data_IF_493968204431
#
_entry.id   IF_493968204431
#
_cell.length_a   1.000
_cell.length_b   1.000
_cell.length_c   1.000
_cell.angle_alpha   90.00
_cell.angle_beta   90.00
_cell.angle_gamma   90.00
#
_symmetry.space_group_name_H-M   'P 1'
#
loop_
_entity.id
_entity.type
_entity.pdbx_description
1 polymer ?
#
# COMPACT_ATOMS: atom_id res chain seq x y z
N UNK A 1 -17.31 -11.63 11.88
CA UNK A 1 -18.63 -11.48 10.10
C UNK A 1 -18.63 -10.53 9.90
N UNK A 2 -18.26 -9.77 9.28
CA UNK A 2 -18.45 -7.91 8.79
C UNK A 2 -19.95 -8.33 8.15
N UNK A 3 -21.08 -8.29 8.55
CA UNK A 3 -22.45 -7.79 7.59
C UNK A 3 -22.17 -7.66 6.56
N UNK A 4 -21.81 -7.46 5.15
CA UNK A 4 -21.67 -7.06 3.83
C UNK A 4 -20.87 -7.37 2.58
N UNK A 5 -19.83 -8.07 3.52
CA UNK A 5 -18.68 -8.68 2.51
C UNK A 5 -19.19 -9.75 1.88
N UNK A 6 -19.08 -10.15 0.34
CA UNK A 6 -19.00 -11.18 -0.27
C UNK A 6 -18.58 -12.25 -0.01
N UNK A 7 -19.20 -13.35 0.40
CA UNK A 7 -19.30 -14.32 0.96
C UNK A 7 -17.68 -14.75 0.36
N UNK A 8 -16.40 -14.97 0.70
CA UNK A 8 -15.01 -15.44 0.17
C UNK A 8 -15.47 -16.76 -0.16
N UNK A 9 -16.05 -17.71 0.49
CA UNK A 9 -16.67 -19.26 0.20
C UNK A 9 -17.44 -19.17 -1.12
N UNK A 10 -17.98 -18.19 -1.83
CA UNK A 10 -18.89 -18.79 -3.14
C UNK A 10 -18.04 -18.34 -4.31
N UNK A 11 -16.90 -17.86 -4.38
CA UNK A 11 -16.24 -17.36 -5.76
C UNK A 11 -14.94 -18.36 -6.10
N UNK A 12 -15.73 -20.00 -6.49
CA UNK A 12 -14.46 -20.70 -7.15
C UNK A 12 -13.66 -19.84 -7.81
N UNK A 13 -12.46 -20.17 -7.21
CA UNK A 13 -11.51 -19.21 -8.25
C UNK A 13 -10.71 -18.43 -8.39
N UNK A 14 -12.07 -17.62 -8.31
CA UNK A 14 -11.95 -15.88 -8.46
C UNK A 14 -10.21 -15.26 -7.67
N UNK A 15 -10.33 -15.28 -5.79
CA UNK A 15 -9.28 -14.61 -5.50
C UNK A 15 -8.45 -15.23 -6.13
N UNK A 16 -7.91 -15.87 -6.76
CA UNK A 16 -6.43 -16.39 -7.27
C UNK A 16 -6.26 -16.39 -8.76
N UNK A 17 -7.32 -15.65 -9.11
CA UNK A 17 -7.22 -14.87 -10.69
C UNK A 17 -6.06 -14.33 -11.10
N UNK A 18 -5.36 -13.29 -10.21
CA UNK A 18 -4.12 -12.51 -10.50
C UNK A 18 -3.04 -13.30 -10.35
N UNK A 19 -2.91 -14.21 -9.29
CA UNK A 19 -1.93 -15.15 -8.68
C UNK A 19 -1.60 -15.65 -10.38
N UNK A 20 -2.72 -16.72 -10.63
CA UNK A 20 -2.40 -17.26 -11.51
C UNK A 20 -2.20 -16.64 -12.83
N UNK A 21 -2.14 -14.96 -13.08
CA UNK A 21 -2.01 -14.89 -14.42
C UNK A 21 -0.71 -14.22 -14.29
N UNK A 22 -0.01 -13.86 -13.11
CA UNK A 22 1.21 -13.45 -12.82
C UNK A 22 2.40 -14.69 -12.22
N UNK A 23 2.00 -15.97 -13.11
CA UNK A 23 2.43 -17.20 -12.71
C UNK A 23 3.13 -17.12 -13.98
N UNK A 24 2.38 -16.62 -15.63
CA UNK A 24 2.62 -16.45 -17.24
C UNK A 24 4.14 -15.75 -17.08
N UNK A 25 3.84 -14.60 -16.42
CA UNK A 25 5.00 -13.69 -16.90
C UNK A 25 6.12 -13.24 -15.98
N UNK A 26 6.33 -14.63 -14.79
CA UNK A 26 7.42 -14.44 -13.71
C UNK A 26 8.62 -14.52 -14.17
N UNK A 27 8.94 -15.34 -15.02
CA UNK A 27 10.19 -15.49 -16.15
C UNK A 27 10.52 -13.88 -16.76
N UNK A 28 9.77 -13.23 -16.79
CA UNK A 28 10.12 -11.85 -17.87
C UNK A 28 10.35 -10.64 -17.07
N UNK A 29 9.82 -10.95 -15.54
CA UNK A 29 9.55 -9.06 -14.45
C UNK A 29 10.15 -9.83 -13.38
N UNK A 30 11.24 -9.29 -12.80
CA UNK A 30 11.37 -9.01 -11.16
C UNK A 30 10.40 -8.79 -10.17
N UNK A 31 9.81 -7.37 -11.08
CA UNK A 31 8.64 -7.34 -10.17
C UNK A 31 7.07 -6.63 -10.76
N UNK A 32 6.10 -6.94 -9.84
CA UNK A 32 4.84 -6.60 -10.25
C UNK A 32 4.04 -5.24 -9.71
N UNK A 33 3.52 -4.70 -9.78
CA UNK A 33 3.09 -3.34 -9.06
C UNK A 33 1.39 -4.00 -9.44
N UNK A 34 0.54 -3.85 -8.11
CA UNK A 34 -0.89 -3.85 -8.04
C UNK A 34 -1.65 -2.53 -7.55
N UNK A 35 -2.31 -1.79 -8.73
CA UNK A 35 -2.86 -0.62 -8.01
C UNK A 35 -4.30 -1.08 -7.41
N UNK A 36 -4.39 -1.19 -6.49
CA UNK A 36 -5.59 -1.29 -5.68
C UNK A 36 -6.40 -0.32 -5.66
N UNK A 37 -7.85 -0.75 -6.33
CA UNK A 37 -9.20 0.30 -5.52
C UNK A 37 -9.44 0.43 -4.08
N UNK A 38 -9.88 1.49 -3.41
CA UNK A 38 -9.67 1.67 -2.16
C UNK A 38 -10.95 0.69 -1.28
N UNK A 39 -11.61 0.19 -1.91
CA UNK A 39 -12.47 -0.71 -1.60
C UNK A 39 -12.37 -2.13 -1.49
N UNK A 40 -12.58 -3.51 -0.46
CA UNK A 40 -12.47 -4.83 -0.06
C UNK A 40 -13.61 -5.12 -0.69
N UNK A 41 -13.17 -5.44 -2.22
CA UNK A 41 -14.07 -5.68 -2.87
C UNK A 41 -13.06 -7.01 -3.64
N UNK A 42 -13.90 -8.26 -4.72
CA UNK A 42 -13.00 -9.08 -4.85
C UNK A 42 -11.66 -8.77 -5.53
N UNK A 43 -11.76 -7.73 -6.56
CA UNK A 43 -10.10 -7.31 -7.74
C UNK A 43 -9.19 -7.43 -6.23
N UNK A 44 -9.51 -6.84 -5.47
CA UNK A 44 -8.89 -6.29 -3.84
C UNK A 44 -8.22 -7.07 -3.18
N UNK A 45 -9.18 -8.37 -3.11
CA UNK A 45 -9.32 -9.24 -2.42
C UNK A 45 -7.98 -10.60 -3.34
N UNK A 46 -8.27 -10.58 -4.39
CA UNK A 46 -7.32 -11.24 -5.28
C UNK A 46 -6.37 -10.23 -5.33
N UNK A 47 -5.57 -9.71 -5.65
CA UNK A 47 -4.58 -8.95 -4.95
C UNK A 47 -3.67 -9.11 -4.23
N UNK A 48 -4.18 -9.18 -2.87
CA UNK A 48 -4.07 -9.55 -1.90
C UNK A 48 -3.27 -10.95 -1.44
N UNK A 49 -4.13 -11.73 -2.49
CA UNK A 49 -3.89 -13.63 -2.64
C UNK A 49 -2.59 -13.49 -2.88
N UNK A 50 -2.19 -12.49 -3.73
CA UNK A 50 -1.19 -12.53 -5.25
C UNK A 50 0.33 -11.66 -4.75
N UNK A 51 -0.01 -11.16 -4.11
CA UNK A 51 0.58 -10.17 -3.23
C UNK A 51 2.06 -10.88 -2.30
N UNK A 52 3.48 -10.53 -2.45
CA UNK A 52 4.32 -10.63 -1.46
C UNK A 52 3.92 -9.83 0.18
N UNK A 53 4.09 -8.64 -0.82
CA UNK A 53 4.19 -7.37 -0.27
C UNK A 53 3.04 -6.55 -0.09
N UNK A 54 2.58 -6.01 0.80
CA UNK A 54 1.17 -4.99 0.83
C UNK A 54 1.58 -3.44 1.46
N UNK A 55 1.96 -2.36 0.62
CA UNK A 55 1.89 -1.07 1.13
C UNK A 55 0.98 -0.22 0.99
N UNK A 56 1.07 -0.13 2.24
CA UNK A 56 0.02 1.41 2.74
C UNK A 56 0.29 2.41 3.04
N UNK A 57 -0.17 3.30 2.27
CA UNK A 57 -0.09 5.18 2.19
C UNK A 57 -0.60 5.20 3.07
N UNK A 58 -0.30 5.57 4.51
CA UNK A 58 -1.31 6.50 5.51
C UNK A 58 -1.09 7.92 5.29
N UNK A 59 -2.25 8.76 4.72
CA UNK A 59 -2.36 10.30 4.81
C UNK A 59 -2.92 10.52 6.29
N UNK A 60 -2.26 11.31 7.22
CA UNK A 60 -2.11 11.82 8.24
C UNK A 60 -3.29 13.18 8.06
N UNK A 61 -4.56 13.09 8.72
CA UNK A 61 -5.49 13.95 9.09
C UNK A 61 -6.60 13.45 8.11
N UNK A 62 -6.65 12.63 7.36
CA UNK A 62 -7.56 11.91 6.00
C UNK A 62 -8.48 10.37 6.54
N UNK A 63 -7.10 9.49 7.28
CA UNK A 63 -7.45 8.46 7.17
C UNK A 63 -7.29 8.35 9.06
N UNK A 64 -8.46 7.95 9.85
CA UNK A 64 -8.68 7.84 10.96
C UNK A 64 -7.89 6.49 11.33
N UNK A 65 -7.43 6.39 12.45
CA UNK A 65 -6.64 4.91 13.03
C UNK A 65 -7.64 3.65 12.99
N UNK A 66 -8.94 4.10 12.98
CA UNK A 66 -10.11 3.19 12.48
C UNK A 66 -9.68 2.53 11.25
N UNK A 67 -9.61 3.21 10.39
CA UNK A 67 -9.05 2.25 9.21
C UNK A 67 -8.47 1.79 8.93
N UNK A 68 -7.13 1.54 9.43
CA UNK A 68 -5.83 1.47 9.21
C UNK A 68 -6.78 -0.10 10.33
N UNK A 69 -6.70 0.21 11.30
CA UNK A 69 -7.00 -1.48 12.37
C UNK A 69 -8.09 -1.95 11.57
N UNK A 70 -8.55 -1.65 10.61
CA UNK A 70 -9.89 -2.59 10.10
C UNK A 70 -9.08 -3.13 9.02
N UNK A 71 -7.79 -2.65 8.36
CA UNK A 71 -7.84 -2.90 7.35
C UNK A 71 -6.56 -4.08 7.94
N UNK A 72 -5.99 -3.89 9.09
CA UNK A 72 -5.17 -5.20 9.98
C UNK A 72 -5.65 -6.77 10.01
N UNK A 73 -7.15 -5.57 10.58
CA UNK A 73 -8.10 -7.47 10.63
C UNK A 73 -8.40 -8.34 9.09
N UNK A 74 -8.40 -7.42 8.02
CA UNK A 74 -8.46 -7.89 7.04
C UNK A 74 -7.27 -8.83 6.68
N UNK A 75 -6.27 -7.83 6.60
CA UNK A 75 -5.38 -8.51 6.01
C UNK A 75 -4.59 -10.18 7.30
N UNK A 76 -5.22 -9.88 8.15
CA UNK A 76 -4.82 -11.20 8.96
C UNK A 76 -6.00 -12.29 8.49
N UNK A 77 -7.06 -11.90 8.20
CA UNK A 77 -8.02 -13.40 7.65
C UNK A 77 -7.44 -13.34 5.85
N UNK A 78 -6.64 -12.82 5.52
CA UNK A 78 -5.74 -12.89 4.01
C UNK A 78 -4.90 -13.95 4.15
N UNK A 79 -4.05 -14.00 5.10
CA UNK A 79 -3.13 -14.29 5.66
C UNK A 79 -3.14 -15.85 5.93
N UNK A 80 -4.36 -16.02 6.99
CA UNK A 80 -5.05 -17.02 7.95
C UNK A 80 -5.50 -18.06 6.22
N UNK A 81 -6.12 -17.61 5.80
CA UNK A 81 -6.74 -18.08 4.64
C UNK A 81 -6.08 -18.55 3.39
N UNK A 82 -5.86 -17.77 2.70
CA UNK A 82 -5.11 -17.53 1.08
C UNK A 82 -3.54 -17.48 0.71
N UNK A 83 -2.72 -16.28 1.68
CA UNK A 83 -1.81 -16.12 1.68
C UNK A 83 -1.02 -16.25 2.87
N UNK A 84 -0.32 -17.07 3.20
CA UNK A 84 0.17 -16.79 4.88
C UNK A 84 1.92 -16.07 4.78
N UNK A 85 2.29 -15.72 3.61
CA UNK A 85 3.60 -15.15 3.08
C UNK A 85 3.02 -13.62 2.92
N UNK A 86 1.98 -13.36 2.61
CA UNK A 86 1.51 -11.77 2.76
C UNK A 86 2.61 -11.06 4.06
N UNK A 87 3.20 -10.13 3.56
CA UNK A 87 3.57 -9.04 4.30
C UNK A 87 3.02 -7.69 4.25
N UNK A 88 3.23 -6.83 5.05
CA UNK A 88 2.46 -5.51 4.39
C UNK A 88 3.22 -4.30 5.66
N UNK A 89 3.21 -2.70 5.48
CA UNK A 89 4.39 -1.84 5.42
C UNK A 89 3.61 -0.80 5.24
N UNK A 90 3.37 -0.22 6.17
CA UNK A 90 2.32 1.48 6.19
C UNK A 90 3.70 2.47 5.78
N UNK A 91 3.42 3.63 5.12
CA UNK A 91 4.46 4.75 5.11
C UNK A 91 3.40 5.81 4.98
N UNK A 92 4.38 7.04 5.35
CA UNK A 92 3.37 8.16 5.83
C UNK A 92 3.19 8.78 3.98
N UNK A 93 2.27 9.30 3.79
CA UNK A 93 2.06 10.01 2.55
C UNK A 93 1.47 11.03 2.32
N UNK A 94 1.27 12.04 1.87
CA UNK A 94 0.96 13.87 1.78
C UNK A 94 1.39 14.23 2.86
N UNK A 95 2.76 14.01 3.29
CA UNK A 95 3.28 14.67 4.88
C UNK A 95 3.50 16.42 4.43
N UNK A 96 2.68 17.08 5.27
CA UNK A 96 2.68 18.40 5.53
C UNK A 96 3.41 19.32 6.41
N UNK A 97 4.54 18.56 7.12
CA UNK A 97 4.65 18.99 8.33
C UNK A 97 3.70 20.03 9.39
N UNK A 98 2.83 19.32 10.16
CA UNK A 98 1.61 19.87 10.64
C UNK A 98 1.91 19.86 12.05
N UNK A 99 1.39 20.01 13.17
CA UNK A 99 2.02 19.59 14.38
C UNK A 99 1.19 18.51 14.84
N UNK A 100 -0.31 18.72 14.20
CA UNK A 100 -1.49 17.37 14.56
C UNK A 100 -1.22 16.00 14.00
N UNK A 101 -0.49 16.50 12.78
CA UNK A 101 0.25 14.96 11.78
C UNK A 101 1.53 14.22 12.38
N UNK A 102 1.94 14.96 13.14
CA UNK A 102 3.37 14.45 14.50
C UNK A 102 2.64 13.63 15.28
N UNK A 103 1.56 14.55 15.41
CA UNK A 103 1.08 13.46 17.30
C UNK A 103 0.38 12.78 16.25
N UNK A 104 -0.29 12.46 15.24
CA UNK A 104 -0.93 11.09 15.23
C UNK A 104 -0.01 9.94 14.50
N UNK A 105 1.32 10.66 14.03
CA UNK A 105 1.92 9.63 13.34
C UNK A 105 2.56 8.73 15.08
N UNK A 106 3.22 9.92 15.72
CA UNK A 106 3.32 9.00 16.96
C UNK A 106 2.75 7.83 17.32
N UNK A 107 1.58 8.01 18.07
CA UNK A 107 0.21 7.60 18.10
C UNK A 107 0.33 5.98 17.21
N UNK A 108 0.84 6.17 16.00
CA UNK A 108 0.59 4.94 15.25
C UNK A 108 1.99 3.95 15.57
N UNK A 109 2.98 5.00 15.87
CA UNK A 109 4.23 4.18 16.13
C UNK A 109 4.16 3.39 17.70
N UNK A 110 3.47 4.35 18.85
CA UNK A 110 3.82 3.61 19.79
C UNK A 110 2.65 3.00 20.37
N UNK A 111 1.58 3.34 19.93
CA UNK A 111 0.34 2.74 20.45
C UNK A 111 -0.35 1.59 19.66
N UNK A 112 -0.05 1.51 18.18
CA UNK A 112 -0.76 1.07 17.32
C UNK A 112 0.29 -0.66 16.73
N UNK A 113 1.37 -0.13 17.07
CA UNK A 113 2.61 -0.83 16.51
C UNK A 113 3.03 -1.25 14.96
N UNK A 114 2.00 -0.60 14.17
CA UNK A 114 2.04 -0.69 12.93
C UNK A 114 3.20 -0.80 12.42
N UNK A 115 3.88 -1.60 11.48
CA UNK A 115 5.11 -1.87 10.53
C UNK A 115 4.92 -0.82 9.56
N UNK A 116 6.07 -0.01 10.13
CA UNK A 116 6.14 1.26 9.70
C UNK A 116 6.96 1.49 8.57
N UNK A 117 7.13 2.28 7.59
CA UNK A 117 8.89 2.66 6.72
C UNK A 117 9.40 3.83 7.37
N UNK A 118 10.63 4.07 7.07
CA UNK A 118 11.37 5.33 7.58
C UNK A 118 10.94 6.67 6.89
N UNK A 119 11.06 5.93 5.21
CA UNK A 119 10.24 6.92 4.57
C UNK A 119 8.87 7.66 4.55
N UNK A 120 9.08 9.19 4.31
CA UNK A 120 8.09 9.68 4.36
C UNK A 120 7.96 10.75 3.39
N UNK A 121 6.85 10.60 2.53
CA UNK A 121 6.39 11.03 1.11
C UNK A 121 6.05 12.23 1.77
N UNK A 122 6.39 13.36 1.32
CA UNK A 122 6.09 15.05 1.72
C UNK A 122 4.78 15.26 0.81
N UNK A 123 3.93 16.26 0.86
CA UNK A 123 2.62 17.13 -0.33
C UNK A 123 3.61 17.63 -0.52
N UNK A 124 3.55 17.70 -1.89
CA UNK A 124 4.20 18.78 -3.17
C UNK A 124 3.42 18.56 -3.97
N UNK A 125 3.34 20.47 -4.63
CA UNK A 125 2.23 20.69 -5.92
C UNK A 125 3.18 19.69 -7.20
N UNK A 126 4.53 19.78 -7.01
CA UNK A 126 4.94 19.13 -8.03
C UNK A 126 4.48 17.51 -8.36
N UNK A 127 3.89 17.06 -7.43
CA UNK A 127 2.56 15.62 -7.60
C UNK A 127 1.92 16.09 -8.99
N UNK A 128 0.70 16.98 -8.12
CA UNK A 128 -0.23 17.66 -8.89
C UNK A 128 0.35 17.91 -10.47
N UNK A 129 1.02 18.55 -10.19
CA UNK A 129 1.82 18.66 -11.78
C UNK A 129 2.08 17.41 -12.68
N UNK A 130 2.89 16.75 -11.97
CA UNK A 130 3.11 15.49 -13.04
C UNK A 130 2.25 14.71 -13.00
N UNK A 131 0.94 14.70 -12.41
CA UNK A 131 -0.22 13.96 -13.14
C UNK A 131 -1.30 14.74 -13.88
N UNK A 132 -1.19 16.13 -13.88
CA UNK A 132 -1.86 16.92 -14.95
C UNK A 132 -1.26 16.87 -16.14
N UNK A 133 0.22 17.14 -16.12
CA UNK A 133 0.83 16.46 -17.72
C UNK A 133 1.20 15.36 -17.92
N UNK A 134 0.42 14.28 -17.30
CA UNK A 134 0.45 13.13 -17.50
C UNK A 134 2.05 12.30 -17.75
N UNK A 135 3.06 12.44 -17.19
CA UNK A 135 4.41 12.78 -16.69
C UNK A 135 4.59 11.72 -15.64
N UNK A 136 5.31 11.36 -15.90
CA UNK A 136 6.34 10.49 -14.61
C UNK A 136 6.88 11.30 -13.56
N UNK A 137 6.89 11.49 -12.21
CA UNK A 137 7.26 12.77 -11.34
C UNK A 137 8.79 12.47 -11.79
N UNK A 138 9.64 11.51 -11.81
CA UNK A 138 11.01 11.49 -12.02
C UNK A 138 11.03 12.69 -13.41
N UNK A 139 10.68 12.29 -14.36
CA UNK A 139 11.06 12.77 -15.67
C UNK A 139 10.12 14.43 -15.71
N UNK A 140 9.28 14.77 -14.71
CA UNK A 140 8.80 16.16 -14.99
C UNK A 140 9.01 16.80 -14.30
N UNK A 141 10.00 16.70 -12.62
CA UNK A 141 10.73 17.19 -11.60
C UNK A 141 11.66 16.51 -11.03
N UNK A 142 12.53 16.11 -11.59
CA UNK A 142 13.91 15.04 -11.21
C UNK A 142 14.19 15.77 -10.26
N UNK A 143 14.36 16.93 -9.84
CA UNK A 143 15.49 17.64 -8.49
C UNK A 143 14.32 17.88 -7.26
N UNK A 144 13.01 17.70 -7.62
CA UNK A 144 12.04 17.90 -6.70
C UNK A 144 12.14 17.39 -5.78
N UNK A 145 11.79 17.41 -4.14
CA UNK A 145 12.07 16.69 -2.94
C UNK A 145 11.05 15.67 -2.76
N UNK A 146 9.76 15.73 -3.34
CA UNK A 146 8.79 14.57 -3.97
C UNK A 146 9.50 13.48 -4.49
N UNK A 147 10.14 13.82 -5.66
CA UNK A 147 11.06 12.43 -6.26
C UNK A 147 11.92 12.20 -5.39
N UNK A 148 12.65 12.89 -5.14
CA UNK A 148 13.84 12.16 -3.70
C UNK A 148 12.64 11.33 -2.96
N UNK A 149 11.89 11.48 -2.17
CA UNK A 149 11.31 11.11 -1.04
C UNK A 149 10.50 9.44 -2.24
N UNK A 150 9.96 9.73 -3.03
CA UNK A 150 9.71 8.15 -4.14
C UNK A 150 11.14 7.27 -4.37
N UNK A 151 12.11 7.97 -4.85
CA UNK A 151 13.11 7.21 -4.44
C UNK A 151 13.65 6.49 -3.53
N UNK A 152 13.83 7.31 -2.47
CA UNK A 152 14.42 6.52 -0.97
C UNK A 152 12.93 5.73 -0.51
N UNK A 153 11.79 5.94 -0.75
CA UNK A 153 10.88 4.90 -0.27
C UNK A 153 10.97 3.66 -1.74
N UNK A 154 11.39 4.01 -2.79
CA UNK A 154 11.82 2.72 -3.41
C UNK A 154 12.93 1.26 -2.57
N UNK A 155 13.67 2.43 -2.67
CA UNK A 155 15.22 1.65 -2.16
C UNK A 155 15.33 0.89 -0.68
N UNK A 156 13.58 1.65 -0.09
CA UNK A 156 13.48 1.05 1.27
C UNK A 156 12.88 -0.12 0.96
N UNK A 157 11.92 0.61 0.16
CA UNK A 157 11.02 -1.24 -0.25
C UNK A 157 11.78 -2.41 -0.74
N UNK A 158 12.55 -2.25 -2.05
CA UNK A 158 13.47 -2.89 -2.50
C UNK A 158 14.56 -3.94 -1.67
N UNK A 159 15.20 -3.14 -0.24
CA UNK A 159 15.63 -3.65 0.46
C UNK A 159 14.77 -4.64 1.34
N UNK A 160 13.29 -4.32 1.51
CA UNK A 160 12.19 -5.83 2.36
C UNK A 160 12.12 -6.78 1.38
N UNK A 161 12.45 -7.11 0.27
CA UNK A 161 12.32 -7.85 -0.43
C UNK A 161 13.16 -8.65 -1.17
N UNK A 162 14.42 -8.49 -0.40
CA UNK A 162 16.27 -9.11 -0.64
C UNK A 162 16.03 -9.97 0.50
#
# INVERSE_FOLDING_TARGET
>A
LIKGSPRMEEADGLPLIIKEALKQVEDRYDYAIIDCHPSMQLPTIAALVAADELLIPYEPDVFGKTGLNFLSDYIAQIQEIYNPGLTYHVFIAKYAERKSQLEEIYDLIERYQFPMLETVVRNRVSVNSANKARKPLARHRRFDAATKDYEDLTKEVLALME
#
